data_IF_965732699884
#
_entry.id   IF_965732699884
#
_cell.length_a   1.000
_cell.length_b   1.000
_cell.length_c   1.000
_cell.angle_alpha   90.00
_cell.angle_beta   90.00
_cell.angle_gamma   90.00
#
_symmetry.space_group_name_H-M   'P 1'
#
loop_
_entity.id
_entity.type
_entity.pdbx_description
1 polymer ?
#
# COMPACT_ATOMS: atom_id res chain seq x y z
N UNK A 1 27.09 50.20 -48.66
CA UNK A 1 27.56 49.25 -48.19
C UNK A 1 27.08 49.13 -46.83
N UNK A 2 26.67 47.96 -46.14
CA UNK A 2 26.16 47.30 -44.78
C UNK A 2 24.84 47.19 -45.18
N UNK A 3 24.91 46.00 -45.79
CA UNK A 3 24.36 44.59 -45.46
C UNK A 3 23.70 44.18 -44.51
N UNK A 4 22.05 43.56 -44.73
CA UNK A 4 21.83 42.10 -44.51
C UNK A 4 22.14 42.12 -42.95
N UNK A 5 20.94 41.96 -42.09
CA UNK A 5 20.60 40.53 -41.82
C UNK A 5 19.27 40.68 -41.17
N UNK A 6 18.26 40.20 -41.51
CA UNK A 6 16.55 39.63 -41.20
C UNK A 6 17.57 38.61 -40.10
N UNK A 7 16.95 38.67 -38.94
CA UNK A 7 17.37 37.80 -37.94
C UNK A 7 16.26 36.43 -38.08
N UNK A 8 16.86 35.43 -38.81
CA UNK A 8 16.80 33.87 -39.35
C UNK A 8 15.86 33.31 -38.27
N UNK A 9 14.54 33.11 -38.69
CA UNK A 9 13.41 31.96 -37.97
C UNK A 9 14.34 31.27 -37.94
N UNK A 10 14.80 30.91 -36.65
CA UNK A 10 15.03 29.63 -36.37
C UNK A 10 13.76 28.34 -36.55
N UNK A 11 13.50 27.75 -37.31
CA UNK A 11 12.56 26.89 -37.23
C UNK A 11 12.56 26.08 -36.10
N UNK A 12 10.83 26.14 -35.60
CA UNK A 12 10.85 25.40 -33.95
C UNK A 12 11.26 24.17 -34.55
N UNK A 13 12.12 23.38 -34.20
CA UNK A 13 11.91 21.41 -34.11
C UNK A 13 10.40 21.07 -34.44
N UNK A 14 9.73 20.62 -35.16
CA UNK A 14 8.59 19.72 -34.79
C UNK A 14 9.10 18.65 -34.56
N UNK A 15 8.41 18.77 -32.84
CA UNK A 15 8.39 17.60 -31.97
C UNK A 15 7.88 16.05 -33.27
N UNK A 16 8.35 15.33 -33.49
CA UNK A 16 8.35 14.12 -34.09
C UNK A 16 7.98 13.42 -32.85
N UNK A 17 6.76 12.56 -32.85
CA UNK A 17 5.83 11.89 -31.76
C UNK A 17 6.29 10.95 -31.54
N UNK A 18 7.40 10.82 -30.32
CA UNK A 18 7.82 9.78 -29.84
C UNK A 18 7.12 8.47 -29.00
N UNK A 19 6.37 7.60 -30.07
CA UNK A 19 5.32 6.93 -29.72
C UNK A 19 5.95 5.70 -29.04
N UNK A 20 7.01 5.65 -29.33
CA UNK A 20 7.32 3.87 -28.96
C UNK A 20 8.58 4.13 -27.21
N UNK A 21 8.06 5.38 -26.93
CA UNK A 21 8.51 5.73 -25.53
C UNK A 21 7.26 5.48 -24.87
N UNK A 22 5.89 6.52 -25.41
CA UNK A 22 4.84 6.18 -24.80
C UNK A 22 3.88 4.77 -24.17
N UNK A 23 4.33 4.02 -24.88
CA UNK A 23 3.77 2.33 -24.96
C UNK A 23 4.53 1.81 -23.86
N UNK A 24 5.99 2.27 -23.62
CA UNK A 24 6.49 1.60 -22.51
C UNK A 24 6.26 2.38 -21.17
N UNK A 25 6.18 3.47 -21.53
CA UNK A 25 5.41 4.50 -20.11
C UNK A 25 4.60 4.03 -19.90
N UNK A 26 3.30 3.83 -20.37
CA UNK A 26 2.12 3.47 -20.47
C UNK A 26 1.87 1.90 -19.49
N UNK A 27 3.04 1.15 -20.19
CA UNK A 27 2.92 -0.42 -19.36
C UNK A 27 3.90 -0.06 -17.98
N UNK A 28 4.65 0.36 -17.84
CA UNK A 28 4.98 0.90 -17.01
C UNK A 28 4.63 1.12 -15.31
N UNK A 29 3.18 2.10 -16.04
CA UNK A 29 2.20 2.53 -15.25
C UNK A 29 1.36 1.48 -14.42
N UNK A 30 0.83 1.10 -15.64
CA UNK A 30 -0.12 -0.47 -15.23
C UNK A 30 0.59 -1.54 -14.78
N UNK A 31 2.11 -1.63 -14.85
CA UNK A 31 2.91 -2.84 -14.53
C UNK A 31 2.30 -3.76 -13.34
N UNK A 32 1.77 -2.66 -11.91
CA UNK A 32 1.59 -3.47 -11.03
C UNK A 32 -0.17 -4.56 -11.12
N UNK A 33 -0.63 -3.50 -11.62
CA UNK A 33 -2.12 -4.48 -12.45
C UNK A 33 -1.82 -5.79 -13.14
N UNK A 34 -0.86 -5.78 -14.13
CA UNK A 34 -0.39 -6.55 -15.04
C UNK A 34 0.04 -7.44 -14.64
N UNK A 35 1.17 -7.70 -13.67
CA UNK A 35 1.45 -8.16 -12.45
C UNK A 35 0.74 -9.18 -11.58
N UNK A 36 -0.26 -8.54 -10.83
CA UNK A 36 -1.51 -8.70 -10.29
C UNK A 36 -2.21 -10.02 -11.30
N UNK A 37 -2.10 -9.61 -12.03
CA UNK A 37 -3.46 -10.37 -13.21
C UNK A 37 -2.87 -12.08 -13.82
N UNK A 38 -1.48 -11.43 -14.13
CA UNK A 38 -0.70 -12.81 -14.50
C UNK A 38 -0.88 -13.83 -13.17
N UNK A 39 -0.46 -13.16 -11.79
CA UNK A 39 -0.18 -14.06 -11.04
C UNK A 39 -1.96 -14.72 -10.31
N UNK A 40 -2.84 -13.67 -10.77
CA UNK A 40 -4.35 -14.28 -10.54
C UNK A 40 -4.26 -15.88 -11.37
N UNK A 41 -3.97 -15.23 -12.73
CA UNK A 41 -3.84 -16.61 -13.45
C UNK A 41 -3.09 -17.86 -13.22
N UNK A 42 -2.17 -17.39 -12.88
CA UNK A 42 -1.07 -18.60 -12.48
C UNK A 42 -1.55 -19.45 -11.41
N UNK A 43 -1.91 -18.47 -9.70
CA UNK A 43 -2.20 -19.40 -8.71
C UNK A 43 -3.73 -20.10 -9.59
N UNK A 44 -4.55 -19.35 -9.95
CA UNK A 44 -5.94 -20.18 -10.43
C UNK A 44 -5.78 -21.58 -11.07
N UNK A 45 -4.37 -21.67 -12.47
CA UNK A 45 -4.82 -22.66 -13.04
C UNK A 45 -3.35 -23.36 -12.31
N UNK A 46 -2.75 -23.08 -11.05
CA UNK A 46 -1.34 -24.25 -10.72
C UNK A 46 -1.91 -24.62 -8.94
N UNK A 47 -3.30 -24.04 -8.20
CA UNK A 47 -3.49 -25.09 -7.45
C UNK A 47 -5.41 -24.95 -7.73
N UNK A 48 -5.75 -25.66 -7.40
CA UNK A 48 -7.23 -25.57 -7.09
C UNK A 48 -7.70 -25.07 -5.92
N UNK A 49 -6.87 -24.52 -4.43
CA UNK A 49 -7.60 -24.16 -3.76
C UNK A 49 -7.58 -22.34 -3.60
N UNK A 50 -6.86 -21.79 -4.95
CA UNK A 50 -6.72 -20.23 -4.85
C UNK A 50 -8.36 -18.94 -4.80
N UNK A 51 -9.46 -19.88 -5.67
CA UNK A 51 -9.98 -19.39 -5.99
C UNK A 51 -11.68 -20.11 -4.86
N UNK A 52 -11.02 -20.71 -4.22
CA UNK A 52 -12.02 -21.22 -3.12
C UNK A 52 -12.31 -19.77 -2.29
N UNK A 53 -13.87 -20.11 -1.44
CA UNK A 53 -14.17 -18.86 -0.62
C UNK A 53 -13.49 -18.93 0.10
N UNK A 54 -12.89 -19.91 0.70
CA UNK A 54 -12.23 -19.90 2.09
C UNK A 54 -10.59 -18.80 1.92
N UNK A 55 -10.32 -19.17 0.83
CA UNK A 55 -8.62 -18.90 0.41
C UNK A 55 -8.81 -17.42 0.25
N UNK A 56 -9.93 -16.95 -0.54
CA UNK A 56 -10.57 -15.94 -0.89
C UNK A 56 -10.68 -14.51 0.16
N UNK A 57 -11.70 -15.15 1.01
CA UNK A 57 -11.84 -14.54 2.09
C UNK A 57 -10.48 -14.60 3.26
N UNK A 58 -9.81 -15.26 3.56
CA UNK A 58 -8.61 -15.30 4.28
C UNK A 58 -7.49 -14.48 3.70
N UNK A 59 -7.27 -14.05 1.97
CA UNK A 59 -6.92 -13.03 1.23
C UNK A 59 -7.17 -11.99 1.27
N UNK A 60 -8.90 -11.71 1.30
CA UNK A 60 -9.36 -10.73 1.83
C UNK A 60 -8.96 -9.94 3.11
N UNK A 61 -9.17 -10.47 4.15
CA UNK A 61 -9.33 -10.42 5.49
C UNK A 61 -7.93 -10.27 6.14
N UNK A 62 -6.69 -10.44 4.76
CA UNK A 62 -5.52 -10.38 5.39
C UNK A 62 -5.22 -7.79 5.03
N UNK A 63 -5.87 -8.31 3.25
CA UNK A 63 -5.87 -6.74 3.11
C UNK A 63 -6.08 -5.99 3.78
N UNK A 64 -7.73 -6.61 4.02
CA UNK A 64 -8.43 -5.52 4.99
C UNK A 64 -7.85 -5.32 6.24
N UNK A 65 -7.28 -5.79 6.92
CA UNK A 65 -6.49 -5.61 8.16
C UNK A 65 -5.21 -4.51 7.51
N UNK A 66 -4.47 -4.48 6.70
CA UNK A 66 -4.31 -3.36 6.23
C UNK A 66 -4.67 -1.91 5.49
N UNK A 67 -5.45 -2.50 4.65
CA UNK A 67 -6.53 -0.77 4.29
C UNK A 67 -7.39 -0.50 5.82
N UNK A 68 -7.45 -0.92 6.79
CA UNK A 68 -8.05 -0.23 7.61
C UNK A 68 -6.85 0.81 8.42
N UNK A 69 -5.87 0.22 8.61
CA UNK A 69 -4.60 0.88 9.28
C UNK A 69 -3.82 1.80 8.10
N UNK A 70 -3.76 1.56 7.16
CA UNK A 70 -3.67 2.60 6.32
C UNK A 70 -4.23 3.87 6.36
N UNK A 71 -5.97 3.68 6.42
CA UNK A 71 -6.77 4.86 6.77
C UNK A 71 -6.13 5.12 7.96
N UNK A 72 -6.28 4.79 8.98
CA UNK A 72 -5.30 5.49 10.53
C UNK A 72 -3.99 5.98 10.05
N UNK A 73 -3.10 5.67 9.26
CA UNK A 73 -1.90 5.93 9.09
C UNK A 73 -1.74 7.11 8.34
N UNK A 74 -2.82 7.52 7.51
CA UNK A 74 -2.96 8.65 6.40
C UNK A 74 -3.17 9.84 7.43
N UNK A 75 -4.04 9.68 8.60
CA UNK A 75 -4.21 11.09 9.69
C UNK A 75 -2.83 11.71 10.61
N UNK A 76 -2.24 10.02 10.81
CA UNK A 76 -0.80 10.92 11.12
C UNK A 76 0.05 10.93 10.28
N UNK A 77 0.58 10.64 9.28
CA UNK A 77 1.14 11.50 8.14
C UNK A 77 0.82 12.92 7.85
N UNK A 78 -0.62 13.46 7.89
CA UNK A 78 -1.06 14.33 7.80
C UNK A 78 -0.55 15.61 8.63
N UNK A 79 -0.50 15.11 9.81
CA UNK A 79 0.08 15.73 10.92
C UNK A 79 1.84 15.94 11.26
N UNK A 80 2.25 15.21 10.39
CA UNK A 80 3.71 15.73 10.10
C UNK A 80 4.83 14.69 10.86
N UNK A 81 4.16 13.83 11.09
CA UNK A 81 4.91 13.12 11.62
C UNK A 81 5.12 11.89 10.86
N UNK A 82 6.41 11.20 10.67
CA UNK A 82 6.57 10.33 9.94
C UNK A 82 6.61 9.05 11.40
N UNK A 83 6.07 8.63 11.39
CA UNK A 83 5.12 8.16 12.79
C UNK A 83 4.83 6.98 12.31
N UNK A 84 6.28 5.84 12.45
CA UNK A 84 6.90 4.74 12.74
C UNK A 84 6.20 3.39 13.53
N UNK A 85 5.46 4.07 14.62
CA UNK A 85 4.65 3.65 15.92
C UNK A 85 3.92 2.90 15.62
N UNK A 86 2.67 3.07 14.75
CA UNK A 86 1.88 2.56 14.50
C UNK A 86 2.03 0.91 13.87
N UNK A 87 3.15 0.70 12.92
CA UNK A 87 3.57 -0.28 12.87
C UNK A 87 4.24 -1.02 13.80
N UNK A 88 4.45 -1.03 15.22
CA UNK A 88 5.21 -1.64 15.89
C UNK A 88 3.79 -1.73 16.87
N UNK A 89 3.27 -0.90 17.43
CA UNK A 89 1.47 -0.93 17.96
C UNK A 89 1.16 -2.32 17.15
N UNK A 90 1.03 -2.48 16.43
CA UNK A 90 0.04 -3.31 15.46
C UNK A 90 1.33 -4.76 15.84
N UNK A 91 2.07 -4.80 15.94
CA UNK A 91 3.21 -6.06 15.96
C UNK A 91 2.89 -6.33 17.97
N UNK A 92 3.12 -5.39 18.50
CA UNK A 92 2.90 -5.88 20.10
C UNK A 92 1.29 -6.09 20.17
N UNK A 93 0.21 -5.41 19.46
CA UNK A 93 -1.04 -5.82 19.92
C UNK A 93 -1.28 -7.39 19.72
N UNK A 94 -1.04 -7.99 18.14
CA UNK A 94 -0.49 -9.44 17.88
C UNK A 94 -0.34 -9.88 18.46
N UNK A 95 0.99 -9.90 19.54
CA UNK A 95 1.89 -10.98 20.15
C UNK A 95 0.87 -10.97 21.32
N UNK A 96 0.67 -9.75 21.91
CA UNK A 96 -0.49 -9.99 22.97
C UNK A 96 -1.45 -10.74 23.35
N UNK A 97 -2.46 -10.82 21.84
CA UNK A 97 -3.70 -11.42 21.70
C UNK A 97 -2.89 -12.73 21.27
N UNK A 98 -1.70 -13.46 21.09
CA UNK A 98 -1.32 -14.28 20.64
C UNK A 98 -0.56 -15.13 21.87
N UNK A 99 0.39 -14.60 22.50
CA UNK A 99 0.43 -14.92 24.01
C UNK A 99 -0.61 -15.25 25.10
N UNK A 100 -1.56 -14.67 25.28
CA UNK A 100 -2.35 -14.87 25.77
C UNK A 100 -3.67 -15.73 25.62
N UNK A 101 -3.81 -16.31 24.49
CA UNK A 101 -4.74 -17.44 24.16
C UNK A 101 -3.98 -18.26 24.28
N UNK A 102 -2.51 -18.36 24.03
CA UNK A 102 -1.50 -19.42 23.89
C UNK A 102 -1.88 -19.74 25.64
N UNK A 103 -1.47 -18.48 26.68
CA UNK A 103 -1.43 -19.23 28.03
C UNK A 103 -3.35 -19.78 28.09
N UNK A 104 -3.93 -19.73 27.54
CA UNK A 104 -5.32 -20.52 27.67
C UNK A 104 -6.43 -19.46 27.88
N UNK A 105 -6.15 -18.32 28.24
CA UNK A 105 -7.33 -17.54 28.35
C UNK A 105 -8.23 -16.92 27.26
N UNK A 106 -9.23 -16.77 27.85
CA UNK A 106 -10.08 -16.68 27.00
C UNK A 106 -9.77 -15.54 25.77
N UNK A 107 -10.44 -15.77 24.73
CA UNK A 107 -10.18 -14.66 23.39
C UNK A 107 -10.93 -12.98 23.99
N UNK A 108 -11.75 -13.18 24.17
CA UNK A 108 -12.31 -11.93 24.89
C UNK A 108 -11.10 -11.25 25.42
N UNK A 109 -11.07 -11.99 26.48
CA UNK A 109 -9.64 -11.44 27.53
C UNK A 109 -8.66 -10.91 26.53
N UNK A 110 -8.16 -11.65 25.59
CA UNK A 110 -6.84 -11.60 24.42
C UNK A 110 -7.19 -10.33 23.88
N UNK A 111 -8.27 -9.83 23.24
CA UNK A 111 -9.01 -9.13 22.57
C UNK A 111 -9.18 -7.93 22.96
N UNK A 112 -9.36 -8.07 24.27
CA UNK A 112 -9.81 -6.75 25.24
C UNK A 112 -8.48 -5.83 25.78
N UNK A 113 -7.38 -7.12 25.78
CA UNK A 113 -6.04 -6.46 26.50
C UNK A 113 -5.42 -5.89 25.26
N UNK A 114 -5.52 -6.34 23.67
CA UNK A 114 -4.83 -5.91 22.65
C UNK A 114 -5.16 -4.43 22.51
N UNK A 115 -6.80 -4.30 22.33
CA UNK A 115 -7.70 -3.09 22.07
C UNK A 115 -6.97 -2.38 23.48
N UNK A 116 -6.68 -2.58 24.44
CA UNK A 116 -6.30 -1.49 25.68
C UNK A 116 -4.77 -1.00 25.19
N UNK A 117 -3.57 -2.02 24.78
CA UNK A 117 -2.64 -1.16 24.75
C UNK A 117 -2.81 -0.58 23.22
N UNK A 118 -3.75 -0.90 22.10
CA UNK A 118 -3.83 -0.15 20.88
C UNK A 118 -4.28 1.61 21.18
N UNK A 119 -5.33 1.37 22.26
CA UNK A 119 -6.12 2.54 22.17
C UNK A 119 -4.92 3.25 23.23
N UNK A 120 -4.25 2.74 24.04
CA UNK A 120 -3.69 4.09 24.63
C UNK A 120 -2.11 4.42 24.05
N UNK A 121 -1.79 3.14 23.29
CA UNK A 121 -0.55 4.03 22.26
C UNK A 121 -1.08 4.92 21.38
N UNK A 122 -2.68 4.95 20.83
CA UNK A 122 -2.89 5.73 19.53
C UNK A 122 -3.15 7.26 20.28
N UNK A 123 -3.80 7.25 21.66
CA UNK A 123 -3.95 8.47 22.47
C UNK A 123 -2.73 9.21 22.71
N UNK A 124 -1.31 8.56 23.15
CA UNK A 124 -0.30 8.80 23.03
C UNK A 124 0.34 9.35 22.20
N UNK A 125 0.28 9.22 20.70
CA UNK A 125 0.92 9.39 19.64
C UNK A 125 0.01 10.29 19.33
N UNK A 126 -1.35 10.22 19.21
CA UNK A 126 -2.32 11.67 18.94
C UNK A 126 -2.17 12.78 19.77
N UNK A 127 -1.58 12.82 21.15
CA UNK A 127 -1.46 14.05 21.89
C UNK A 127 0.08 14.66 21.58
N UNK A 128 0.83 14.14 21.20
CA UNK A 128 2.60 14.67 21.34
C UNK A 128 2.56 15.28 19.80
#
# INVERSE_FOLDING_TARGET
MTEQSTPEAKAVPSRAMTQGRDLKAGLAQYGIYLALLILVVFFTISTDVFLTSANLLNVLRQVSIIGICAVGLTFVLLTGGIDLSVGSVIGVAGMTCATLIAAGFPVVVAVGAALGFGLFAGLLAGFI
#
